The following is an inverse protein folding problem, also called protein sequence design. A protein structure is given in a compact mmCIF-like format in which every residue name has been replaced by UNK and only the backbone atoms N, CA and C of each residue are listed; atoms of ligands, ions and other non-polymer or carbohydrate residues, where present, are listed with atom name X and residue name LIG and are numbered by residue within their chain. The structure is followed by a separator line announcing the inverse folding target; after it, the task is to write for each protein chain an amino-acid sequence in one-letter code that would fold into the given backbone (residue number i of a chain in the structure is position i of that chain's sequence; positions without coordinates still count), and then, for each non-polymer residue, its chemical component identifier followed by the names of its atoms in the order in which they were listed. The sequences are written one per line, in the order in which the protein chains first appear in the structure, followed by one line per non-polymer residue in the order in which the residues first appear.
data_IF_643586988558
#
_entry.id   IF_643586988558
#
_cell.length_a   1.000
_cell.length_b   1.000
_cell.length_c   1.000
_cell.angle_alpha   90.00
_cell.angle_beta   90.00
_cell.angle_gamma   90.00
#
_symmetry.space_group_name_H-M   'P 1'
#
loop_
_entity.id
_entity.type
_entity.pdbx_description
1 polymer ?
#
# COMPACT_ATOMS: atom_id res chain seq x y z
N UNK A 1 10.11 40.23 -7.25
CA UNK A 1 11.57 39.65 -6.77
C UNK A 1 10.98 39.15 -5.46
N UNK A 2 10.68 37.48 -5.04
CA UNK A 2 10.82 36.63 -3.53
C UNK A 2 9.04 37.04 -3.08
N UNK A 3 8.73 35.81 -2.70
CA UNK A 3 9.81 34.47 -2.42
C UNK A 3 8.71 33.48 -2.12
N UNK A 4 8.62 32.52 -2.32
CA UNK A 4 7.92 30.75 -2.19
C UNK A 4 8.75 30.32 -1.10
N UNK A 5 8.33 30.13 0.09
CA UNK A 5 9.31 29.18 1.05
C UNK A 5 8.65 28.77 2.05
N UNK A 6 7.41 27.80 2.03
CA UNK A 6 6.58 27.23 3.04
C UNK A 6 5.95 26.08 2.60
N UNK A 7 6.62 25.00 1.53
CA UNK A 7 6.03 23.56 1.15
C UNK A 7 6.82 22.37 1.49
N UNK A 8 8.26 23.21 1.95
CA UNK A 8 9.07 21.65 2.64
C UNK A 8 9.19 21.23 3.32
N UNK A 9 8.83 21.97 5.08
CA UNK A 9 8.71 22.03 5.51
C UNK A 9 8.22 21.23 6.51
N UNK A 10 6.79 20.96 5.98
CA UNK A 10 5.58 20.31 6.94
C UNK A 10 6.20 18.59 6.38
N UNK A 11 6.15 18.39 5.26
CA UNK A 11 6.73 17.21 5.32
C UNK A 11 7.68 16.49 6.12
N UNK A 12 8.84 17.32 6.16
CA UNK A 12 9.80 17.02 6.54
C UNK A 12 9.81 16.88 8.18
N UNK A 13 8.32 17.41 8.61
CA UNK A 13 7.96 17.39 10.12
C UNK A 13 7.07 16.33 9.92
N UNK A 14 6.58 15.41 9.21
CA UNK A 14 5.65 14.30 9.13
C UNK A 14 6.94 13.25 8.92
N UNK A 15 8.05 13.23 8.40
CA UNK A 15 9.19 12.24 8.23
C UNK A 15 10.31 12.44 9.44
N UNK A 16 9.88 13.65 10.23
CA UNK A 16 10.45 13.20 11.52
C UNK A 16 9.67 12.79 12.43
N UNK A 17 8.57 13.10 12.37
CA UNK A 17 7.35 12.23 13.30
C UNK A 17 7.61 10.97 13.22
N UNK A 18 7.43 10.27 11.77
CA UNK A 18 7.32 8.89 11.44
C UNK A 18 8.37 8.30 11.98
N UNK A 19 10.09 9.22 11.67
CA UNK A 19 10.86 8.36 12.38
C UNK A 19 11.51 8.41 13.90
N UNK A 20 10.89 9.32 14.02
CA UNK A 20 10.91 9.84 15.64
C UNK A 20 9.77 8.71 16.73
N UNK A 21 9.17 8.50 15.95
CA UNK A 21 7.74 7.16 16.41
C UNK A 21 7.76 5.86 16.53
N UNK A 22 8.91 5.55 15.30
CA UNK A 22 9.90 4.67 14.62
C UNK A 22 11.15 3.97 15.97
N UNK A 23 11.41 5.45 16.07
CA UNK A 23 13.00 5.28 17.16
C UNK A 23 12.39 5.28 18.75
N UNK A 24 11.00 6.24 18.80
CA UNK A 24 10.37 6.22 20.41
C UNK A 24 10.28 4.61 20.82
N UNK A 25 9.68 3.97 19.85
CA UNK A 25 8.87 2.58 19.95
C UNK A 25 10.09 1.57 20.38
N UNK A 26 11.56 1.62 19.35
CA UNK A 26 12.20 1.03 19.89
C UNK A 26 13.25 1.10 20.80
N UNK A 27 12.76 1.88 21.84
CA UNK A 27 13.61 2.37 23.31
C UNK A 27 12.62 1.97 24.37
N UNK A 28 11.27 1.38 24.23
CA UNK A 28 10.43 0.94 25.36
C UNK A 28 10.52 -0.38 25.27
N UNK A 29 10.96 -0.45 26.34
CA UNK A 29 10.41 -2.18 27.18
C UNK A 29 9.04 -2.21 27.13
N UNK A 30 8.17 -3.77 26.96
CA UNK A 30 7.11 -3.32 26.96
C UNK A 30 6.37 -3.82 28.56
N UNK A 31 5.64 -2.41 28.82
CA UNK A 31 5.07 -2.38 30.00
C UNK A 31 4.19 -3.83 30.16
N UNK A 32 4.17 -4.80 30.50
CA UNK A 32 2.78 -5.69 31.18
C UNK A 32 2.38 -5.23 32.29
N UNK A 33 0.63 -4.68 32.46
CA UNK A 33 0.60 -4.86 33.63
C UNK A 33 -0.71 -5.50 33.87
N UNK A 34 -1.01 -6.14 35.17
CA UNK A 34 -2.11 -7.52 35.91
C UNK A 34 -3.07 -7.43 35.93
N UNK A 35 -3.69 -8.08 35.61
CA UNK A 35 -5.15 -8.48 35.71
C UNK A 35 -5.69 -8.80 36.93
N UNK A 36 -6.83 -8.35 36.77
CA UNK A 36 -8.01 -9.49 38.45
C UNK A 36 -10.07 -9.17 37.71
N UNK A 37 -9.97 -10.52 38.19
CA UNK A 37 -11.17 -10.74 38.15
C UNK A 37 -12.50 -10.13 38.45
N UNK A 38 -13.30 -10.80 37.76
CA UNK A 38 -14.56 -11.54 38.21
C UNK A 38 -15.99 -11.27 37.55
N UNK A 39 -16.55 -12.70 37.05
CA UNK A 39 -17.59 -13.02 36.66
C UNK A 39 -18.96 -12.45 35.75
N UNK A 40 -19.24 -13.68 35.46
CA UNK A 40 -20.61 -13.78 33.81
C UNK A 40 -21.79 -13.18 33.97
N UNK A 41 -22.49 -12.44 32.90
CA UNK A 41 -23.77 -12.78 32.30
C UNK A 41 -23.78 -12.70 30.72
N UNK A 42 -24.64 -13.55 30.51
CA UNK A 42 -24.68 -13.28 28.76
C UNK A 42 -25.50 -12.52 27.80
N UNK A 43 -25.50 -11.40 27.68
CA UNK A 43 -25.62 -10.58 26.21
C UNK A 43 -25.38 -9.08 26.37
N UNK A 44 -23.98 -9.00 25.70
CA UNK A 44 -24.17 -7.71 25.41
C UNK A 44 -22.74 -7.28 24.93
N UNK A 45 -22.35 -7.26 23.41
CA UNK A 45 -20.82 -6.75 23.21
C UNK A 45 -20.66 -5.52 22.57
N UNK A 46 -21.34 -4.39 22.91
CA UNK A 46 -20.98 -3.04 22.32
C UNK A 46 -19.44 -2.60 22.62
N UNK A 47 -18.36 -3.41 22.03
CA UNK A 47 -16.99 -2.77 21.94
C UNK A 47 -16.45 -2.35 21.10
N UNK A 48 -15.66 -0.94 20.51
CA UNK A 48 -15.69 0.03 20.01
C UNK A 48 -14.31 -0.19 19.37
N UNK A 49 -14.01 -0.81 18.54
CA UNK A 49 -12.94 -1.21 17.37
C UNK A 49 -12.46 0.28 16.56
N UNK A 50 -11.75 0.73 16.18
CA UNK A 50 -11.18 1.88 15.35
C UNK A 50 -9.39 1.69 15.12
N UNK A 51 -9.40 2.18 13.80
CA UNK A 51 -7.84 2.61 13.76
C UNK A 51 -7.85 3.60 13.00
N UNK A 52 -6.30 4.15 13.41
CA UNK A 52 -5.97 5.94 12.47
C UNK A 52 -4.38 5.19 12.04
N UNK A 53 -4.57 5.72 10.88
CA UNK A 53 -2.86 5.65 9.78
C UNK A 53 -2.75 7.15 9.59
N UNK A 54 -1.36 7.19 9.94
CA UNK A 54 -0.78 8.70 9.36
C UNK A 54 -0.15 8.73 7.93
N UNK A 55 -0.42 7.61 7.65
CA UNK A 55 0.47 7.58 6.12
C UNK A 55 -0.79 7.98 5.02
N UNK A 56 -0.30 7.63 3.59
CA UNK A 56 -1.39 8.44 2.75
C UNK A 56 -1.88 6.41 2.12
N UNK A 57 -2.82 6.92 1.23
CA UNK A 57 -3.72 6.11 0.71
C UNK A 57 -3.66 4.20 1.06
N UNK A 58 -2.38 3.70 0.61
CA UNK A 58 -1.90 2.65 0.76
C UNK A 58 -1.94 2.28 2.07
N UNK A 59 -1.45 3.24 3.08
CA UNK A 59 -2.14 3.37 4.26
C UNK A 59 -3.23 2.79 5.05
N UNK A 60 -3.76 3.78 4.82
CA UNK A 60 -5.51 4.00 5.05
C UNK A 60 -6.31 2.66 4.53
N UNK A 61 -5.50 2.12 3.39
CA UNK A 61 -6.30 0.72 3.01
C UNK A 61 -5.96 -0.74 3.65
N UNK A 62 -4.23 -0.33 3.95
CA UNK A 62 -3.83 -1.30 4.93
C UNK A 62 -4.61 -1.70 6.38
N UNK A 63 -4.57 -0.45 7.70
CA UNK A 63 -5.56 -0.03 8.10
C UNK A 63 -6.82 -0.47 8.67
N UNK A 64 -7.48 -0.31 7.81
CA UNK A 64 -8.67 -0.32 7.06
C UNK A 64 -8.90 -2.32 7.38
N UNK A 65 -8.04 -3.09 6.21
CA UNK A 65 -8.24 -4.47 6.35
C UNK A 65 -7.80 -4.89 7.31
N UNK A 66 -6.65 -4.46 7.96
CA UNK A 66 -6.36 -5.21 9.61
C UNK A 66 -7.50 -4.94 10.74
N UNK A 67 -7.62 -3.51 10.46
CA UNK A 67 -9.25 -3.23 11.70
C UNK A 67 -10.44 -4.08 11.42
N UNK A 68 -10.76 -4.30 10.61
CA UNK A 68 -11.76 -5.34 9.88
C UNK A 68 -11.68 -6.74 10.17
N UNK A 69 -10.24 -6.96 9.57
CA UNK A 69 -9.85 -8.28 10.27
C UNK A 69 -9.68 -8.90 11.36
N UNK A 70 -8.80 -7.92 12.30
CA UNK A 70 -9.22 -8.25 13.68
C UNK A 70 -10.42 -8.47 14.56
N UNK A 71 -11.13 -7.22 13.87
CA UNK A 71 -12.37 -7.11 14.88
C UNK A 71 -13.25 -8.08 14.64
N UNK A 72 -13.61 -8.91 13.83
CA UNK A 72 -13.85 -10.21 13.17
C UNK A 72 -13.35 -11.23 13.82
N UNK A 73 -12.30 -11.31 13.67
CA UNK A 73 -11.60 -12.54 14.61
C UNK A 73 -11.49 -12.34 15.96
N UNK A 74 -11.84 -11.24 17.06
CA UNK A 74 -11.58 -11.09 18.27
C UNK A 74 -13.63 -11.05 18.44
N UNK A 75 -14.18 -10.45 17.95
CA UNK A 75 -15.96 -10.59 17.52
C UNK A 75 -15.95 -9.64 18.13
N UNK A 76 -15.34 -8.51 17.54
CA UNK A 76 -15.56 -6.84 18.08
C UNK A 76 -16.42 -6.57 16.46
N UNK A 77 -16.86 -4.97 16.80
CA UNK A 77 -17.52 -4.55 16.18
C UNK A 77 -16.34 -3.05 15.84
N UNK A 78 -16.00 -2.90 14.72
CA UNK A 78 -15.48 -2.01 14.09
C UNK A 78 -15.72 -0.95 13.33
N UNK A 79 -15.40 0.03 13.89
CA UNK A 79 -15.63 1.85 12.96
C UNK A 79 -14.71 2.18 12.34
N UNK A 80 -15.08 2.82 11.29
CA UNK A 80 -14.55 3.86 10.34
C UNK A 80 -14.68 5.55 11.18
N UNK A 81 -12.99 5.57 11.38
CA UNK A 81 -12.70 7.09 11.77
C UNK A 81 -12.64 8.15 11.02
N UNK A 82 -13.19 9.27 11.01
CA UNK A 82 -13.66 10.39 10.31
C UNK A 82 -12.55 10.69 9.20
N UNK A 83 -11.14 10.28 10.03
CA UNK A 83 -9.97 10.59 8.97
C UNK A 83 -10.13 10.26 8.36
N UNK A 84 -10.06 8.57 8.61
CA UNK A 84 -9.93 7.20 7.63
C UNK A 84 -10.91 7.32 6.73
N UNK A 85 -12.44 8.15 6.60
CA UNK A 85 -13.61 8.25 6.72
C UNK A 85 -13.67 8.87 5.21
N UNK A 86 -12.99 9.87 5.39
CA UNK A 86 -12.66 11.31 4.05
C UNK A 86 -11.21 10.72 3.32
N UNK A 87 -10.27 9.61 3.67
CA UNK A 87 -9.59 9.08 2.31
C UNK A 87 -10.28 8.32 1.77
N UNK A 88 -11.07 7.54 2.12
CA UNK A 88 -11.25 6.11 1.89
C UNK A 88 -12.71 6.07 0.85
N UNK A 89 -14.27 6.72 1.72
CA UNK A 89 -15.38 6.70 1.50
C UNK A 89 -15.83 7.43 -0.04
N UNK A 90 -14.27 8.34 -0.93
CA UNK A 90 -14.83 8.79 -1.72
C UNK A 90 -14.56 8.29 -3.31
N UNK A 91 -14.03 6.96 -2.02
CA UNK A 91 -13.38 5.87 -3.62
C UNK A 91 -14.41 4.68 -3.59
N UNK A 92 -14.63 4.25 -2.39
CA UNK A 92 -14.99 2.75 -1.77
C UNK A 92 -16.28 2.96 -1.67
N UNK A 93 -17.21 1.61 -1.47
CA UNK A 93 -18.64 1.30 -1.02
C UNK A 93 -17.85 0.66 0.10
N UNK A 94 -17.37 1.55 1.19
CA UNK A 94 -17.51 0.48 2.64
C UNK A 94 -18.32 -0.13 3.74
N UNK A 95 -18.08 -1.43 4.02
CA UNK A 95 -19.42 -1.78 5.22
C UNK A 95 -19.03 -1.59 6.46
N UNK A 96 -17.79 -1.01 7.18
CA UNK A 96 -17.89 -0.19 8.25
C UNK A 96 -18.96 1.37 8.85
N UNK A 97 -19.52 0.67 9.66
CA UNK A 97 -19.69 1.83 10.08
C UNK A 97 -18.84 3.37 10.39
N UNK A 98 -19.35 4.67 10.12
CA UNK A 98 -18.65 5.71 10.46
C UNK A 98 -18.85 6.01 12.21
N UNK A 99 -17.55 6.25 12.99
CA UNK A 99 -17.73 6.33 14.54
C UNK A 99 -18.58 7.89 14.58
N UNK A 100 -19.76 7.83 15.17
CA UNK A 100 -20.42 8.86 15.36
C UNK A 100 -18.78 9.86 16.08
N UNK A 101 -19.50 11.40 15.58
CA UNK A 101 -18.28 12.46 15.57
C UNK A 101 -18.72 13.22 17.47
N UNK A 102 -19.76 13.20 18.07
CA UNK A 102 -20.25 13.04 19.05
C UNK A 102 -20.07 12.11 20.33
N UNK A 103 -19.13 10.79 19.82
CA UNK A 103 -19.30 9.84 21.07
C UNK A 103 -17.63 10.39 20.90
N UNK A 104 -17.75 10.70 22.50
CA UNK A 104 -16.02 10.49 23.57
C UNK A 104 -15.99 9.52 23.97
N UNK A 105 -15.45 8.20 23.21
CA UNK A 105 -14.67 6.93 22.78
C UNK A 105 -13.42 6.57 23.75
N UNK A 106 -13.17 6.61 25.45
CA UNK A 106 -12.19 6.14 25.86
C UNK A 106 -11.30 4.28 25.41
N UNK A 107 -10.40 4.99 24.72
CA UNK A 107 -10.17 4.03 23.57
C UNK A 107 -8.75 4.04 24.60
N UNK A 108 -8.27 2.22 24.34
CA UNK A 108 -6.91 2.10 24.59
C UNK A 108 -6.26 2.25 23.72
N UNK A 109 -4.85 2.60 23.20
CA UNK A 109 -4.30 2.51 22.54
C UNK A 109 -3.64 0.65 22.09
N UNK A 110 -3.44 0.33 21.17
CA UNK A 110 -2.78 -0.91 20.80
C UNK A 110 -1.93 -0.87 19.83
N UNK A 111 -0.89 -1.19 19.91
CA UNK A 111 0.33 -1.19 18.85
C UNK A 111 0.39 -2.56 18.02
N UNK A 112 0.48 -1.87 16.71
CA UNK A 112 0.35 -3.75 15.48
C UNK A 112 1.80 -3.04 14.73
N UNK A 113 2.61 -4.61 15.07
CA UNK A 113 3.72 -4.74 14.01
C UNK A 113 3.68 -4.56 13.11
N UNK A 114 4.39 -4.74 12.47
CA UNK A 114 4.10 -5.03 10.58
C UNK A 114 3.94 -6.68 10.07
N UNK A 115 3.66 -7.35 10.79
CA UNK A 115 3.63 -8.20 10.48
C UNK A 115 1.94 -9.31 11.94
N UNK A 116 1.33 -9.97 11.60
CA UNK A 116 0.07 -10.67 12.71
C UNK A 116 1.68 -11.71 13.16
N UNK A 117 1.01 -11.67 14.66
CA UNK A 117 1.36 -12.42 16.07
C UNK A 117 0.15 -13.06 16.40
N UNK A 118 0.60 -13.92 17.08
CA UNK A 118 -0.34 -14.87 18.35
C UNK A 118 -1.03 -14.02 18.86
N UNK A 119 -0.62 -13.12 19.97
CA UNK A 119 -1.20 -11.99 20.52
C UNK A 119 -2.26 -11.22 19.67
N UNK A 120 -2.25 -11.13 18.97
CA UNK A 120 -3.76 -10.49 18.30
C UNK A 120 -4.70 -11.37 17.66
N UNK A 121 -4.92 -12.68 17.71
CA UNK A 121 -5.73 -13.32 17.33
C UNK A 121 -6.91 -13.49 18.97
N UNK A 122 -6.35 -12.65 20.22
CA UNK A 122 -6.88 -12.67 21.50
C UNK A 122 -6.84 -11.03 22.20
N UNK A 123 -7.55 -10.66 21.51
CA UNK A 123 -7.35 -9.06 22.35
C UNK A 123 -8.62 -8.68 23.70
N UNK A 124 -8.33 -9.29 24.43
CA UNK A 124 -9.23 -8.90 25.43
C UNK A 124 -9.91 -7.60 25.57
N UNK A 125 -9.13 -6.38 25.49
CA UNK A 125 -9.67 -5.15 25.19
C UNK A 125 -11.14 -4.84 24.47
N UNK A 126 -11.71 -4.01 25.29
CA UNK A 126 -13.50 -3.85 24.59
C UNK A 126 -13.23 -2.51 23.70
N UNK A 127 -12.58 -1.81 24.29
CA UNK A 127 -12.53 -0.52 23.59
C UNK A 127 -10.62 -0.13 22.68
N UNK A 128 -10.56 0.01 21.57
CA UNK A 128 -9.19 -0.46 21.13
C UNK A 128 -9.44 0.79 20.13
N UNK A 129 -8.00 1.55 20.43
CA UNK A 129 -7.81 2.10 18.72
C UNK A 129 -6.10 1.42 18.48
N UNK A 130 -6.55 0.94 17.58
CA UNK A 130 -5.44 -0.15 16.62
C UNK A 130 -4.46 1.32 16.14
N UNK A 131 -3.25 1.37 16.51
CA UNK A 131 -2.62 2.20 16.07
C UNK A 131 -1.11 1.19 15.08
N UNK A 132 0.27 1.78 14.85
CA UNK A 132 1.03 1.02 14.59
C UNK A 132 1.70 0.77 13.11
N UNK A 133 1.59 -0.13 12.82
CA UNK A 133 1.98 -1.05 11.41
C UNK A 133 1.32 -2.07 10.73
N UNK A 134 0.24 -2.26 11.24
CA UNK A 134 -0.84 -3.25 10.64
C UNK A 134 -1.22 -3.09 9.29
N UNK A 135 -0.68 -3.33 8.13
CA UNK A 135 -0.49 -3.17 6.97
C UNK A 135 -0.44 -4.59 5.71
N UNK A 136 0.64 -5.16 6.83
CA UNK A 136 0.36 -6.39 6.08
C UNK A 136 -0.22 -7.20 5.71
N UNK A 137 -0.53 -8.25 4.21
CA UNK A 137 -1.20 -9.33 4.10
C UNK A 137 -1.83 -10.45 5.25
N UNK A 138 -0.62 -10.13 6.22
CA UNK A 138 -0.95 -11.21 7.49
C UNK A 138 -2.12 -11.32 8.56
N UNK A 139 -2.40 -9.87 8.29
CA UNK A 139 -3.76 -9.49 9.19
C UNK A 139 -5.06 -9.93 8.83
N UNK A 140 -4.54 -9.90 6.74
CA UNK A 140 -6.24 -9.52 6.73
C UNK A 140 -6.51 -10.62 5.71
N UNK A 141 -5.50 -11.42 4.97
CA UNK A 141 -5.72 -12.29 3.62
C UNK A 141 -6.62 -13.80 3.97
N UNK A 142 -6.24 -13.52 5.11
CA UNK A 142 -7.82 -14.92 5.34
C UNK A 142 -9.48 -14.29 5.33
N UNK A 143 -9.34 -13.48 4.97
CA UNK A 143 -11.07 -12.94 4.92
C UNK A 143 -10.78 -12.08 3.34
N UNK A 144 -9.85 -12.63 2.27
CA UNK A 144 -9.39 -11.71 1.14
C UNK A 144 -10.52 -11.65 0.59
N UNK A 145 -11.80 -11.99 -0.07
CA UNK A 145 -13.19 -12.06 -0.88
C UNK A 145 -13.76 -10.99 -0.41
N UNK A 146 -13.57 -10.96 1.20
CA UNK A 146 -14.47 -9.87 2.01
C UNK A 146 -13.13 -8.42 1.87
N UNK A 147 -12.38 -8.27 1.79
CA UNK A 147 -11.47 -7.56 1.58
C UNK A 147 -11.39 -6.99 0.64
N UNK A 148 -11.57 -7.36 -0.65
CA UNK A 148 -11.39 -7.04 -1.86
C UNK A 148 -12.98 -6.54 -2.06
N UNK A 149 -14.01 -7.21 -1.52
CA UNK A 149 -15.57 -6.35 -1.67
C UNK A 149 -15.59 -5.01 -0.99
N UNK A 150 -15.14 -5.07 0.15
CA UNK A 150 -14.63 -3.72 0.39
C UNK A 150 -14.10 -2.68 -0.25
N UNK A 151 -13.04 -2.89 -1.08
CA UNK A 151 -12.72 -1.74 -1.72
C UNK A 151 -13.18 -2.19 -3.56
N UNK A 152 -14.36 -2.24 -3.05
CA UNK A 152 -14.98 -1.63 -4.35
C UNK A 152 -15.10 -0.82 -4.91
N UNK A 153 -14.42 -0.31 -5.72
CA UNK A 153 -14.83 1.23 -6.38
C UNK A 153 -16.04 2.10 -6.49
N UNK A 154 -16.25 3.06 -6.64
CA UNK A 154 -17.29 3.91 -6.90
C UNK A 154 -17.94 3.78 -8.19
N UNK A 155 -19.31 4.11 -8.90
CA UNK A 155 -19.13 4.19 -10.16
C UNK A 155 -18.16 5.23 -10.88
N UNK A 156 -18.36 6.42 -10.30
CA UNK A 156 -17.25 7.30 -10.99
C UNK A 156 -15.94 6.96 -10.98
N UNK A 157 -15.48 6.32 -10.59
CA UNK A 157 -14.09 6.47 -10.24
C UNK A 157 -13.96 4.94 -11.51
N UNK A 158 -15.05 3.95 -11.35
CA UNK A 158 -15.05 2.96 -12.37
C UNK A 158 -15.02 3.49 -14.03
N UNK A 159 -15.71 4.08 -13.95
CA UNK A 159 -16.05 4.59 -15.52
C UNK A 159 -15.02 5.85 -16.00
N UNK A 160 -14.52 6.36 -15.32
CA UNK A 160 -13.27 7.20 -15.48
C UNK A 160 -12.00 5.91 -15.86
N UNK A 161 -11.93 4.99 -14.97
CA UNK A 161 -11.23 3.95 -14.94
C UNK A 161 -11.17 3.32 -16.72
N UNK A 162 -12.46 2.72 -17.02
CA UNK A 162 -13.06 2.11 -17.96
C UNK A 162 -12.62 2.89 -19.11
N UNK A 163 -12.73 4.16 -19.23
CA UNK A 163 -12.86 4.73 -20.48
C UNK A 163 -11.18 5.18 -20.84
N UNK A 164 -10.90 5.27 -19.80
CA UNK A 164 -8.94 5.17 -19.92
C UNK A 164 -8.55 3.99 -20.73
N UNK A 165 -8.82 3.00 -19.93
CA UNK A 165 -8.52 1.00 -20.38
C UNK A 165 -9.01 1.30 -22.18
N UNK A 166 -10.17 1.95 -22.08
CA UNK A 166 -10.70 1.13 -23.70
C UNK A 166 -10.20 2.36 -24.91
N UNK A 167 -9.50 3.53 -24.21
CA UNK A 167 -8.91 4.13 -25.05
C UNK A 167 -7.68 3.92 -25.67
N UNK A 168 -6.94 3.14 -24.31
CA UNK A 168 -5.57 2.85 -24.73
C UNK A 168 -5.75 1.31 -25.84
N UNK A 169 -6.74 0.41 -25.22
CA UNK A 169 -7.23 -0.74 -25.85
C UNK A 169 -7.62 -0.28 -27.56
N UNK A 170 -8.11 0.75 -27.95
CA UNK A 170 -8.25 1.16 -29.34
C UNK A 170 -7.23 1.77 -29.86
N UNK A 171 -6.13 2.38 -29.38
CA UNK A 171 -5.03 2.74 -29.65
C UNK A 171 -3.77 1.71 -30.65
N UNK A 172 -4.14 0.43 -29.53
CA UNK A 172 -3.00 -0.70 -30.26
C UNK A 172 -4.09 -2.03 -30.70
N UNK A 173 -5.11 -1.66 -31.00
CA UNK A 173 -5.91 -2.58 -31.71
C UNK A 173 -5.29 -3.48 -32.83
N UNK A 174 -4.83 -2.10 -33.56
CA UNK A 174 -4.24 -2.58 -35.16
C UNK A 174 -2.61 -3.15 -34.79
N UNK A 175 -2.14 -2.95 -33.91
CA UNK A 175 -0.85 -3.55 -33.57
C UNK A 175 -0.82 -5.07 -32.46
N UNK A 176 -1.89 -5.24 -32.33
CA UNK A 176 -2.15 -6.96 -31.34
C UNK A 176 -3.10 -7.70 -32.69
N UNK A 177 -3.04 -8.95 -32.84
CA UNK A 177 -4.04 -9.28 -33.94
C UNK A 177 -4.86 -10.53 -33.09
N UNK A 178 -5.86 -9.73 -32.62
CA UNK A 178 -7.54 -10.10 -32.61
C UNK A 178 -7.05 -10.83 -31.29
N UNK A 179 -6.17 -11.13 -30.06
CA UNK A 179 -5.93 -11.72 -28.79
C UNK A 179 -6.31 -10.86 -27.79
N UNK A 180 -7.19 -11.13 -27.11
CA UNK A 180 -7.05 -10.37 -25.59
C UNK A 180 -6.22 -9.35 -25.06
N UNK A 181 -6.01 -8.63 -24.93
CA UNK A 181 -5.21 -7.22 -24.21
C UNK A 181 -5.25 -7.77 -23.18
N UNK A 182 -3.45 -8.01 -22.87
CA UNK A 182 -3.21 -8.27 -21.27
C UNK A 182 -2.80 -6.86 -20.86
N UNK A 183 -3.19 -6.12 -20.10
CA UNK A 183 -3.30 -4.59 -19.25
C UNK A 183 -2.41 -5.42 -17.95
N UNK A 184 -1.22 -4.99 -17.71
CA UNK A 184 0.03 -5.10 -16.78
C UNK A 184 0.01 -3.59 -16.12
N UNK A 185 -0.61 -3.38 -14.86
CA UNK A 185 -0.13 -2.41 -13.63
C UNK A 185 1.45 -2.18 -13.61
N UNK A 186 1.90 -0.90 -13.57
CA UNK A 186 3.13 -0.95 -13.28
C UNK A 186 3.28 0.31 -12.27
N UNK A 187 3.09 0.37 -10.60
CA UNK A 187 3.64 1.41 -9.78
C UNK A 187 4.72 1.60 -9.51
N UNK A 188 5.36 2.51 -10.13
CA UNK A 188 7.00 3.19 -9.99
C UNK A 188 6.65 4.06 -8.36
N UNK A 189 7.10 3.74 -7.43
CA UNK A 189 7.35 4.17 -6.47
C UNK A 189 8.21 4.92 -5.96
N UNK A 190 8.81 6.61 -6.35
CA UNK A 190 9.50 7.22 -6.13
C UNK A 190 9.27 8.75 -5.12
N UNK A 191 9.02 10.06 -5.58
CA UNK A 191 9.17 11.29 -4.25
C UNK A 191 10.20 10.69 -3.60
N UNK A 192 9.74 10.72 -1.83
CA UNK A 192 10.37 11.26 -1.05
C UNK A 192 11.35 9.72 -0.86
N UNK A 193 11.37 8.75 -1.50
CA UNK A 193 11.52 7.59 -1.33
C UNK A 193 13.08 7.50 -2.07
N UNK A 194 13.03 8.54 -2.94
CA UNK A 194 14.63 8.57 -3.41
C UNK A 194 15.46 8.76 -2.50
N UNK A 195 14.77 10.25 -1.60
CA UNK A 195 15.85 10.22 -0.53
C UNK A 195 15.91 9.73 0.74
N UNK A 196 14.49 8.73 1.49
CA UNK A 196 14.40 8.28 2.31
C UNK A 196 15.25 6.69 2.38
N UNK A 197 15.01 6.09 1.30
CA UNK A 197 15.87 4.99 1.03
C UNK A 197 17.15 4.51 1.35
N UNK A 198 17.70 5.32 0.37
CA UNK A 198 19.67 5.43 0.78
C UNK A 198 19.80 5.99 1.66
N UNK A 199 19.51 7.02 2.33
CA UNK A 199 20.00 7.59 3.24
C UNK A 199 19.87 7.15 5.02
N UNK A 200 18.21 6.85 5.15
CA UNK A 200 18.21 6.39 6.45
C UNK A 200 17.84 4.62 6.27
N UNK A 201 17.33 3.99 5.37
CA UNK A 201 17.08 2.48 5.08
C UNK A 201 18.08 2.18 4.73
N UNK A 202 19.91 2.60 4.20
CA UNK A 202 20.47 1.38 3.41
C UNK A 202 20.44 0.77 2.10
N UNK A 203 19.05 1.60 1.76
CA UNK A 203 18.57 0.44 0.42
C UNK A 203 18.49 1.07 -0.89
N UNK A 204 18.35 0.63 -1.68
CA UNK A 204 18.25 1.24 -3.08
C UNK A 204 16.64 1.35 -3.47
N UNK A 205 16.17 2.12 -4.50
CA UNK A 205 14.61 2.01 -4.89
C UNK A 205 14.95 1.74 -6.51
N UNK A 206 13.74 1.21 -7.04
CA UNK A 206 13.90 0.38 -8.47
C UNK A 206 14.45 1.18 -9.27
N UNK A 207 15.47 0.67 -10.21
CA UNK A 207 16.29 1.40 -11.32
C UNK A 207 15.55 1.13 -12.78
N UNK A 208 15.96 1.53 -13.93
CA UNK A 208 15.51 1.32 -14.93
C UNK A 208 15.71 -0.37 -15.28
N UNK A 209 16.83 -0.84 -14.99
CA UNK A 209 17.47 -2.48 -14.91
C UNK A 209 16.35 -3.94 -14.16
N UNK A 210 15.72 -3.07 -13.15
CA UNK A 210 14.91 -3.58 -12.68
C UNK A 210 13.63 -3.25 -13.45
N UNK A 211 12.99 -2.51 -13.73
CA UNK A 211 12.04 -2.04 -14.54
C UNK A 211 12.09 -3.13 -16.15
N UNK A 212 13.10 -2.79 -16.91
CA UNK A 212 13.05 -3.55 -17.93
C UNK A 212 13.34 -4.69 -17.14
N UNK A 213 14.14 -5.95 -16.68
CA UNK A 213 13.76 -7.06 -16.50
C UNK A 213 12.05 -7.73 -16.24
N UNK A 214 11.61 -6.64 -15.08
CA UNK A 214 10.11 -6.96 -15.17
C UNK A 214 9.08 -7.03 -16.09
N UNK A 215 9.20 -6.01 -16.80
CA UNK A 215 8.87 -5.86 -18.33
C UNK A 215 8.55 -7.18 -19.30
N UNK A 216 10.19 -7.63 -19.22
CA UNK A 216 10.40 -8.49 -19.99
C UNK A 216 9.87 -9.91 -19.72
N UNK A 217 9.84 -9.99 -18.33
CA UNK A 217 8.98 -11.08 -17.84
C UNK A 217 7.95 -11.35 -18.06
N UNK A 218 7.25 -10.06 -18.04
CA UNK A 218 5.78 -10.20 -18.46
C UNK A 218 5.37 -10.48 -20.45
N UNK A 219 6.20 -9.39 -20.86
CA UNK A 219 6.00 -10.10 -22.14
C UNK A 219 6.41 -11.25 -22.60
N UNK A 220 7.30 -12.12 -21.68
CA UNK A 220 7.72 -14.03 -22.09
C UNK A 220 6.22 -14.47 -21.40
N UNK A 221 5.51 -14.19 -21.12
CA UNK A 221 4.48 -14.53 -20.35
C UNK A 221 2.96 -14.47 -21.07
N UNK A 222 3.18 -13.18 -20.97
CA UNK A 222 2.25 -12.25 -22.03
C UNK A 222 2.11 -11.64 -23.07
N UNK A 223 2.43 -12.50 -24.23
CA UNK A 223 3.26 -11.53 -25.61
C UNK A 223 2.55 -10.55 -25.76
N UNK A 224 1.39 -9.88 -25.39
CA UNK A 224 0.16 -9.67 -26.24
C UNK A 224 0.02 -8.38 -24.71
N UNK A 225 1.25 -8.14 -23.80
CA UNK A 225 1.09 -7.32 -22.47
C UNK A 225 1.49 -5.74 -23.24
N UNK A 226 0.46 -5.08 -22.11
CA UNK A 226 0.66 -3.46 -22.14
C UNK A 226 0.11 -2.96 -20.97
N UNK A 227 1.55 -1.93 -20.87
CA UNK A 227 2.26 -1.50 -19.92
C UNK A 227 1.24 -0.10 -19.34
N UNK A 228 0.61 -0.20 -18.25
CA UNK A 228 -0.02 1.20 -18.19
C UNK A 228 0.77 1.81 -16.71
N UNK A 229 1.42 2.93 -16.54
CA UNK A 229 2.63 2.91 -15.60
C UNK A 229 1.65 4.18 -14.91
N UNK A 230 1.46 4.22 -13.61
CA UNK A 230 1.34 5.30 -12.38
C UNK A 230 2.75 5.32 -11.62
N UNK A 231 3.02 6.99 -11.39
CA UNK A 231 4.43 7.11 -10.42
C UNK A 231 3.88 9.04 -9.81
N UNK A 232 4.84 8.46 -8.94
CA UNK A 232 4.79 10.05 -8.35
C UNK A 232 5.96 10.81 -8.48
N UNK A 233 6.96 10.10 -9.82
CA UNK A 233 7.76 11.16 -10.70
C UNK A 233 7.21 10.38 -11.89
N UNK A 234 6.12 10.17 -12.35
CA UNK A 234 5.93 10.36 -14.28
C UNK A 234 7.25 10.76 -15.12
N UNK A 235 7.94 11.73 -15.13
CA UNK A 235 9.18 12.69 -15.63
C UNK A 235 10.15 11.40 -15.60
N UNK A 236 10.92 10.94 -14.55
CA UNK A 236 11.90 10.25 -14.22
C UNK A 236 11.42 8.60 -15.22
N UNK A 237 10.26 8.66 -14.68
CA UNK A 237 9.60 7.05 -15.96
C UNK A 237 9.59 7.11 -16.97
N UNK A 238 9.35 8.28 -17.54
CA UNK A 238 9.68 8.73 -19.29
C UNK A 238 10.58 8.34 -19.67
N UNK A 239 12.09 9.24 -19.09
CA UNK A 239 13.23 8.85 -18.89
C UNK A 239 14.01 7.78 -18.62
N UNK A 240 13.39 6.72 -18.18
CA UNK A 240 14.00 5.57 -17.09
C UNK A 240 12.77 3.95 -18.01
N UNK A 241 11.87 4.39 -19.11
CA UNK A 241 11.26 3.16 -19.39
C UNK A 241 11.84 3.19 -20.65
N UNK A 242 11.72 2.35 -21.56
CA UNK A 242 11.92 2.09 -22.90
C UNK A 242 10.55 2.10 -23.20
N UNK A 243 10.15 2.93 -24.00
CA UNK A 243 8.94 3.47 -24.86
C UNK A 243 8.80 2.85 -26.73
N UNK A 244 9.78 2.32 -26.85
CA UNK A 244 10.08 1.97 -28.45
C UNK A 244 9.20 1.05 -28.80
N UNK A 245 8.56 0.36 -28.26
CA UNK A 245 7.68 -1.00 -28.60
C UNK A 245 6.31 -0.27 -28.69
N UNK A 246 6.19 0.72 -28.27
CA UNK A 246 4.58 1.43 -28.09
C UNK A 246 3.97 0.55 -27.57
N UNK A 247 3.85 -0.43 -26.23
CA UNK A 247 3.22 -1.00 -25.23
C UNK A 247 3.00 -0.61 -24.36
N UNK A 248 3.57 0.64 -23.96
CA UNK A 248 3.44 1.73 -22.12
C UNK A 248 2.49 2.58 -22.71
N UNK A 249 2.05 3.04 -21.58
CA UNK A 249 0.94 4.09 -21.40
C UNK A 249 1.13 4.54 -19.73
N UNK A 250 0.95 5.96 -19.69
CA UNK A 250 0.82 6.40 -18.43
C UNK A 250 -0.39 6.79 -18.33
N UNK A 251 -0.95 6.59 -16.76
CA UNK A 251 -1.91 7.02 -15.97
C UNK A 251 -2.09 8.75 -16.64
N UNK A 252 -1.22 9.52 -16.11
CA UNK A 252 -1.34 10.84 -16.20
C UNK A 252 -1.51 11.70 -18.07
N UNK A 253 -1.11 10.62 -18.43
CA UNK A 253 -1.66 11.26 -20.26
C UNK A 253 -2.77 11.13 -20.35
N UNK A 254 -3.96 10.22 -19.94
CA UNK A 254 -5.33 9.98 -20.44
C UNK A 254 -6.10 10.44 -19.22
N UNK A 255 -5.67 10.82 -17.66
CA UNK A 255 -6.06 11.08 -16.99
C UNK A 255 -5.79 12.34 -16.16
N UNK A 256 -5.33 13.78 -16.83
CA UNK A 256 -4.66 14.99 -16.49
C UNK A 256 -4.93 15.40 -14.79
N UNK A 257 -4.24 15.20 -13.70
CA UNK A 257 -4.34 15.61 -12.45
C UNK A 257 -5.15 13.99 -11.67
N UNK A 258 -5.05 12.97 -11.86
CA UNK A 258 -5.56 12.06 -11.69
C UNK A 258 -4.76 11.85 -9.81
N UNK A 259 -6.50 11.46 -9.42
CA UNK A 259 -5.78 11.24 -7.89
C UNK A 259 -5.44 9.78 -7.32
N UNK A 260 -4.56 9.50 -6.45
CA UNK A 260 -3.84 8.58 -5.87
C UNK A 260 -5.48 7.21 -6.00
N UNK A 261 -6.22 7.84 -5.23
CA UNK A 261 -7.46 7.27 -5.96
C UNK A 261 -7.69 6.70 -7.05
N UNK A 262 -7.40 7.55 -8.18
CA UNK A 262 -7.82 7.24 -9.77
C UNK A 262 -6.87 6.53 -10.28
N UNK A 263 -5.21 6.60 -9.49
CA UNK A 263 -4.60 5.24 -10.08
C UNK A 263 -4.31 4.48 -9.69
N UNK A 264 -4.74 4.01 -8.30
CA UNK A 264 -4.68 2.71 -7.82
C UNK A 264 -6.01 1.95 -8.15
N UNK A 265 -7.32 2.98 -8.75
CA UNK A 265 -8.55 2.41 -9.71
C UNK A 265 -7.96 1.22 -10.60
N UNK A 266 -7.03 2.51 -11.31
CA UNK A 266 -6.79 2.25 -13.37
C UNK A 266 -5.85 1.29 -13.07
N UNK A 267 -4.58 0.90 -11.89
CA UNK A 267 -3.60 -0.57 -11.79
C UNK A 267 -4.39 -1.59 -11.20
N UNK A 268 -5.44 -1.43 -10.64
CA UNK A 268 -5.98 -2.68 -9.79
C UNK A 268 -7.48 -2.95 -11.01
N UNK A 269 -7.45 -2.41 -11.80
CA UNK A 269 -8.32 -2.75 -12.71
C UNK A 269 -7.37 -3.71 -14.09
N UNK A 270 -6.10 -3.83 -13.94
CA UNK A 270 -5.21 -4.65 -14.84
C UNK A 270 -5.19 -5.86 -14.24
N UNK A 271 -4.83 -7.06 -15.41
CA UNK A 271 -4.45 -8.49 -15.37
C UNK A 271 -3.47 -9.05 -14.35
N UNK A 272 -2.53 -7.94 -14.39
CA UNK A 272 -1.16 -8.48 -13.21
C UNK A 272 -0.11 -6.95 -13.26
N UNK A 273 0.55 -7.37 -12.01
CA UNK A 273 0.98 -5.73 -11.99
C UNK A 273 2.34 -6.40 -11.69
N UNK A 274 3.07 -4.97 -12.16
CA UNK A 274 4.80 -5.00 -11.48
C UNK A 274 4.84 -3.37 -10.40
N UNK A 275 5.20 -4.17 -9.55
CA UNK A 275 5.33 -3.22 -8.58
C UNK A 275 6.84 -2.91 -7.85
N UNK A 276 7.20 -1.39 -7.26
CA UNK A 276 8.45 -1.47 -7.24
C UNK A 276 8.23 -1.62 -5.33
N UNK A 277 8.13 -0.31 -4.46
CA UNK A 277 8.05 -0.41 -3.07
C UNK A 277 7.20 0.39 -2.22
N UNK A 278 6.67 -0.54 -1.49
CA UNK A 278 5.91 0.35 -0.53
C UNK A 278 3.91 0.12 -0.29
N UNK A 279 2.98 0.56 0.28
CA UNK A 279 2.27 0.17 0.74
C UNK A 279 1.24 0.14 -0.96
N UNK A 280 1.50 1.16 -1.48
CA UNK A 280 0.13 1.72 -2.57
C UNK A 280 0.45 0.40 -3.77
N UNK A 281 2.03 0.35 -4.32
CA UNK A 281 1.98 -0.59 -5.30
C UNK A 281 1.50 -2.25 -4.49
N UNK A 282 1.81 -2.63 -3.81
CA UNK A 282 1.07 -3.47 -2.52
C UNK A 282 -0.59 -3.40 -3.14
N UNK A 283 -1.19 -2.63 -3.04
CA UNK A 283 -2.66 -2.50 -2.90
C UNK A 283 -3.11 -2.35 -4.34
N UNK A 284 -2.57 -2.07 -4.87
CA UNK A 284 -2.74 -2.18 -6.84
C UNK A 284 -2.74 -3.68 -6.76
N UNK A 285 -1.72 -4.41 -6.86
CA UNK A 285 -1.48 -5.99 -7.00
C UNK A 285 -2.73 -6.53 -6.41
N UNK A 286 -2.86 -6.99 -4.81
CA UNK A 286 -3.93 -7.33 -4.49
C UNK A 286 -5.20 -7.30 -4.89
N UNK A 287 -5.48 -5.87 -5.56
CA UNK A 287 -6.42 -5.78 -5.98
C UNK A 287 -7.11 -6.80 -7.25
N UNK A 288 -5.83 -6.38 -7.94
CA UNK A 288 -5.94 -7.12 -9.33
C UNK A 288 -5.54 -8.34 -9.26
N UNK A 289 -5.17 -9.19 -8.03
CA UNK A 289 -4.47 -10.46 -8.52
C UNK A 289 -3.82 -10.55 -9.67
N UNK A 290 -3.60 -12.03 -10.60
CA UNK A 290 -2.54 -12.49 -11.44
C UNK A 290 -2.05 -12.42 -10.69
N UNK A 291 -0.42 -12.52 -11.81
CA UNK A 291 0.99 -12.55 -12.02
C UNK A 291 1.54 -11.10 -11.36
N UNK A 292 2.01 -10.87 -10.36
CA UNK A 292 2.71 -9.70 -9.24
C UNK A 292 4.27 -9.93 -9.70
N UNK A 293 5.23 -9.00 -9.63
CA UNK A 293 6.32 -9.01 -9.97
C UNK A 293 6.50 -7.65 -9.01
N UNK A 294 7.46 -7.96 -8.17
CA UNK A 294 8.16 -6.90 -7.01
C UNK A 294 9.69 -6.68 -7.14
N UNK A 295 9.99 -5.27 -6.55
CA UNK A 295 11.46 -5.23 -6.16
C UNK A 295 11.72 -6.35 -4.67
N UNK A 296 12.69 -6.82 -4.30
CA UNK A 296 12.89 -7.67 -3.59
C UNK A 296 14.28 -7.35 -3.03
N UNK A 297 14.85 -7.59 -1.79
CA UNK A 297 16.36 -7.65 -1.62
C UNK A 297 16.74 -6.66 -1.71
N UNK A 298 16.12 -5.41 -1.66
CA UNK A 298 16.78 -3.99 -1.77
C UNK A 298 17.49 -3.03 -0.96
N UNK A 299 17.52 -3.58 0.32
CA UNK A 299 17.98 -3.37 1.54
C UNK A 299 19.39 -3.91 2.29
N UNK A 300 20.67 -3.51 2.13
CA UNK A 300 21.81 -3.78 2.79
C UNK A 300 21.86 -4.96 3.90
N UNK A 301 22.12 -5.78 4.21
CA UNK A 301 21.76 -6.85 5.48
C UNK A 301 21.90 -6.36 6.57
N UNK A 302 22.54 -5.39 6.61
CA UNK A 302 22.76 -4.74 8.42
C UNK A 302 21.81 -3.27 8.29
N UNK A 303 20.65 -3.50 7.43
CA UNK A 303 19.59 -2.00 7.16
C UNK A 303 18.89 -2.30 8.72
N UNK A 304 18.95 -0.68 9.37
CA UNK A 304 18.32 -1.12 10.33
C UNK A 304 16.76 -1.03 10.10
N UNK A 305 16.09 -0.95 8.88
CA UNK A 305 14.83 -0.92 8.52
C UNK A 305 14.32 -2.92 8.69
N UNK A 306 15.50 -3.59 8.10
CA UNK A 306 15.16 -4.65 8.25
C UNK A 306 14.90 -5.87 9.69
N UNK A 307 14.65 -4.60 10.79
CA UNK A 307 14.40 -5.22 12.38
C UNK A 307 12.77 -4.76 12.30
N UNK A 308 12.29 -4.16 11.69
CA UNK A 308 10.96 -3.85 11.62
C UNK A 308 10.28 -4.40 10.38
N UNK A 309 10.65 -4.66 9.23
CA UNK A 309 10.46 -5.03 8.27
C UNK A 309 10.45 -6.36 7.93
N UNK A 310 9.83 -7.26 7.52
CA UNK A 310 9.69 -8.47 6.79
C UNK A 310 9.27 -8.50 5.22
N UNK A 311 9.81 -9.19 4.67
CA UNK A 311 9.70 -9.70 2.87
C UNK A 311 8.45 -10.53 2.98
N UNK A 312 8.39 -11.55 3.47
CA UNK A 312 7.83 -12.76 3.84
C UNK A 312 6.17 -12.24 4.02
N UNK A 313 6.51 -11.29 5.24
CA UNK A 313 5.51 -10.44 5.70
C UNK A 313 4.58 -9.24 4.55
N UNK A 314 5.62 -9.01 3.92
CA UNK A 314 5.20 -7.15 3.20
C UNK A 314 4.65 -8.15 1.99
N UNK A 315 5.02 -9.39 1.34
CA UNK A 315 4.88 -9.65 0.14
C UNK A 315 3.85 -11.12 -0.08
N UNK A 316 2.60 -11.14 -0.62
CA UNK A 316 2.16 -12.92 -0.49
C UNK A 316 3.14 -13.96 -0.99
N UNK A 317 3.35 -15.35 -0.96
CA UNK A 317 3.98 -16.04 -1.26
C UNK A 317 4.04 -16.61 -2.47
N UNK A 318 2.82 -16.59 -3.30
CA UNK A 318 3.06 -16.58 -4.43
C UNK A 318 3.48 -15.44 -5.71
N UNK A 319 3.92 -14.20 -5.06
CA UNK A 319 4.45 -13.19 -5.83
C UNK A 319 6.03 -13.40 -6.02
N UNK A 320 6.24 -12.87 -7.41
CA UNK A 320 7.77 -13.01 -7.74
C UNK A 320 8.91 -11.94 -7.13
N UNK A 321 9.66 -12.08 -6.51
CA UNK A 321 11.15 -10.76 -6.46
C UNK A 321 11.76 -11.09 -7.02
N UNK A 322 12.19 -9.88 -7.94
CA UNK A 322 13.44 -9.72 -8.94
C UNK A 322 14.10 -9.02 -7.55
N UNK A 323 15.59 -9.50 -7.29
CA UNK A 323 16.57 -8.66 -6.77
C UNK A 323 16.56 -7.29 -7.32
N UNK A 324 17.19 -5.97 -6.17
CA UNK A 324 17.51 -5.32 -6.81
C UNK A 324 19.25 -5.08 -7.07
N UNK A 325 19.65 -4.11 -7.63
CA UNK A 325 21.04 -4.15 -7.51
C UNK A 325 22.00 -2.95 -6.85
N UNK A 326 22.40 -3.45 -5.96
CA UNK A 326 23.00 -2.76 -4.46
C UNK A 326 24.19 -2.20 -4.19
N UNK A 327 24.54 -2.30 -5.84
CA UNK A 327 25.86 -1.89 -6.18
C UNK A 327 26.12 -0.15 -5.97
N UNK A 328 24.95 0.42 -6.03
CA UNK A 328 25.27 2.16 -5.95
C UNK A 328 25.63 1.93 -4.26
N UNK A 329 25.01 1.10 -2.97
CA UNK A 329 25.56 0.76 -1.90
C UNK A 329 26.74 0.91 -1.52
N UNK A 330 27.49 -0.42 -2.25
CA UNK A 330 28.45 -1.17 -1.97
C UNK A 330 30.00 -0.94 -2.22
N UNK A 331 29.93 0.16 -3.33
CA UNK A 331 31.01 1.15 -4.25
C UNK A 331 31.66 1.68 -2.90
N UNK A 332 32.75 0.82 -2.67
CA UNK A 332 33.19 1.74 -1.18
C UNK A 332 34.07 3.11 -1.64
N UNK A 333 33.66 4.13 -0.96
CA UNK A 333 34.44 5.77 -0.91
C UNK A 333 35.87 5.04 -0.67
N UNK A 334 36.98 4.63 -2.05
CA UNK A 334 38.08 4.90 -2.03
C UNK A 334 38.99 6.28 -1.91
#
# INVERSE_FOLDING_TARGET
MCGSGGGQTRELREVYHFISAQQRYLNQEPRHTNTSSLTSTSQKLPGVWISSSAGRLGNQLGMYASLLSLARLNGRQAYLCPSSAKYLEPLFNLSLPRLPEKENVNLTEYWLDDWMEEKYKSISLMRVHLTGHGFSWTFFDRYRDDIKREFTFLPIIRETTDTFLRSVAAKIHSQFSGANITFVGMHVRRGDYVRIVPNYRRGVIADAGYLAKAMERMRGRYPDSVFIVASDDVTWCRHNINVSRGDVYFVADGIPQASSGQDIAVLAACNHTIMTIGTFGFWCAYLAGGDVIYLSNNFLPNSPFLRIFRYKAAYLPNWEGIPADLSSLTKKKT
#
